data_IF_479322227317
#
_entry.id   IF_479322227317
#
_cell.length_a   1.000
_cell.length_b   1.000
_cell.length_c   1.000
_cell.angle_alpha   90.00
_cell.angle_beta   90.00
_cell.angle_gamma   90.00
#
_symmetry.space_group_name_H-M   'P 1'
#
loop_
_entity.id
_entity.type
_entity.pdbx_description
1 polymer ?
#
# COMPACT_ATOMS: atom_id res chain seq x y z
N UNK A 1 13.49 0.54 -17.08
CA UNK A 1 12.42 0.48 -16.34
C UNK A 1 12.46 1.45 -15.04
N UNK A 2 11.55 2.33 -14.84
CA UNK A 2 11.08 3.10 -13.57
C UNK A 2 10.98 2.37 -12.55
N UNK A 3 11.25 2.40 -11.77
CA UNK A 3 10.96 2.08 -10.03
C UNK A 3 10.17 2.63 -9.26
N UNK A 4 8.72 2.44 -9.37
CA UNK A 4 8.13 3.75 -8.74
C UNK A 4 8.05 3.51 -7.46
N UNK A 5 8.65 2.61 -6.15
CA UNK A 5 8.85 2.92 -4.78
C UNK A 5 9.69 1.05 -4.29
N UNK A 6 9.92 1.42 -3.32
CA UNK A 6 10.73 0.05 -2.73
C UNK A 6 9.74 0.13 -1.14
N UNK A 7 9.52 -1.25 -0.84
CA UNK A 7 8.68 -1.96 0.23
C UNK A 7 9.02 -2.48 0.96
N UNK A 8 9.22 -2.60 2.64
CA UNK A 8 9.64 -3.26 2.98
C UNK A 8 8.37 -4.47 3.69
N UNK A 9 8.45 -5.69 3.85
CA UNK A 9 7.81 -6.16 4.72
C UNK A 9 7.43 -6.11 6.00
N UNK A 10 6.45 -6.28 6.38
CA UNK A 10 5.88 -5.85 8.61
C UNK A 10 5.11 -7.32 8.61
N UNK A 11 4.88 -7.41 10.03
CA UNK A 11 4.06 -8.19 10.27
C UNK A 11 2.81 -8.71 9.76
N UNK A 12 1.78 -7.47 9.53
CA UNK A 12 0.67 -7.77 8.58
C UNK A 12 0.52 -7.02 7.12
N UNK A 13 1.27 -6.51 6.29
CA UNK A 13 1.81 -6.02 5.17
C UNK A 13 2.88 -5.39 4.77
N UNK A 14 2.56 -4.10 4.11
CA UNK A 14 4.17 -3.73 3.42
C UNK A 14 4.15 -2.25 3.93
N UNK A 15 5.28 -1.49 3.98
CA UNK A 15 5.70 -0.48 4.07
C UNK A 15 7.04 0.54 3.01
N UNK A 16 6.31 1.44 2.75
CA UNK A 16 7.42 2.18 1.81
C UNK A 16 7.21 3.12 1.03
N UNK A 17 7.40 3.87 -0.10
CA UNK A 17 7.27 4.63 -0.71
C UNK A 17 6.72 4.45 -2.01
N UNK A 18 5.63 5.39 -2.33
CA UNK A 18 5.36 5.46 -4.00
C UNK A 18 6.22 6.76 -4.60
N UNK A 19 6.82 6.68 -5.63
CA UNK A 19 7.82 7.69 -6.40
C UNK A 19 7.40 7.43 -7.47
N UNK A 20 6.56 8.42 -8.01
CA UNK A 20 6.14 8.68 -9.47
C UNK A 20 6.35 10.24 -10.11
N UNK A 21 5.94 9.93 -11.05
CA UNK A 21 6.13 11.24 -12.20
C UNK A 21 5.04 12.69 -11.48
N UNK A 22 4.26 12.14 -10.98
CA UNK A 22 3.10 12.73 -10.55
C UNK A 22 2.57 12.64 -9.20
N UNK A 23 2.93 11.56 -8.00
CA UNK A 23 2.33 11.44 -6.17
C UNK A 23 3.90 10.58 -6.36
N UNK A 24 4.18 11.21 -4.68
CA UNK A 24 5.48 11.40 -4.26
C UNK A 24 4.76 11.19 -2.94
N UNK A 25 4.57 9.76 -2.39
CA UNK A 25 4.22 9.30 -1.02
C UNK A 25 4.64 8.37 -0.25
N UNK A 26 4.50 8.43 1.34
CA UNK A 26 4.71 7.32 2.42
C UNK A 26 3.40 6.50 1.77
N UNK A 27 3.51 5.23 2.10
CA UNK A 27 2.31 4.11 1.65
C UNK A 27 2.51 2.87 2.62
N UNK A 28 1.71 2.42 3.33
CA UNK A 28 1.28 1.33 4.09
C UNK A 28 0.58 0.43 3.40
N UNK A 29 0.59 -0.29 3.16
CA UNK A 29 -0.35 -1.73 3.00
C UNK A 29 -0.57 -2.37 4.23
N UNK A 30 -1.94 -2.28 4.57
CA UNK A 30 -2.51 -3.67 5.79
C UNK A 30 -3.52 -4.32 4.63
N UNK A 31 -2.84 -5.55 5.28
CA UNK A 31 -4.13 -6.67 5.19
C UNK A 31 -5.80 -6.59 5.62
N UNK A 32 -6.56 -7.21 4.77
CA UNK A 32 -7.87 -6.69 5.17
C UNK A 32 -8.05 -8.24 6.31
N UNK A 33 -8.36 -7.46 7.44
CA UNK A 33 -8.59 -8.99 8.43
C UNK A 33 -9.34 -10.28 7.46
N UNK A 34 -10.95 -9.93 7.20
CA UNK A 34 -11.61 -11.11 6.37
C UNK A 34 -11.85 -10.85 5.20
N UNK A 35 -10.95 -10.96 4.15
CA UNK A 35 -11.15 -11.02 2.61
C UNK A 35 -12.01 -11.75 2.35
N UNK A 36 -12.83 -11.10 1.27
CA UNK A 36 -13.59 -12.06 0.45
C UNK A 36 -12.45 -12.64 -0.70
N UNK A 37 -13.16 -13.59 -1.64
CA UNK A 37 -12.65 -14.07 -2.37
C UNK A 37 -12.89 -13.66 -3.62
N UNK A 38 -13.48 -12.60 -3.59
CA UNK A 38 -13.59 -11.28 -4.58
C UNK A 38 -13.44 -9.94 -4.10
N UNK A 39 -12.51 -10.14 -2.87
CA UNK A 39 -13.02 -8.83 -2.36
C UNK A 39 -11.29 -8.02 -2.23
N UNK A 40 -10.98 -7.04 -1.97
CA UNK A 40 -9.56 -6.79 -1.95
C UNK A 40 -8.82 -6.95 -0.79
N UNK A 41 -7.90 -7.50 -0.92
CA UNK A 41 -6.88 -8.27 0.22
C UNK A 41 -5.79 -7.70 0.93
N UNK A 42 -5.62 -6.02 0.19
CA UNK A 42 -4.93 -5.08 1.25
C UNK A 42 -5.82 -3.62 1.09
N UNK A 43 -5.56 -2.64 1.93
CA UNK A 43 -5.79 -1.24 1.93
C UNK A 43 -4.78 -0.28 2.04
N UNK A 44 -4.83 0.40 1.11
CA UNK A 44 -3.10 1.19 0.68
C UNK A 44 -3.41 2.73 1.65
N UNK A 45 -2.97 2.69 2.38
CA UNK A 45 -2.93 3.99 3.02
C UNK A 45 -1.92 5.39 2.97
N UNK A 46 -1.70 6.47 3.06
CA UNK A 46 -0.80 6.97 3.14
C UNK A 46 -1.22 8.36 4.34
N UNK A 47 -0.30 7.94 5.49
CA UNK A 47 -0.98 8.90 6.62
C UNK A 47 -2.58 8.26 7.01
N UNK A 48 -2.90 9.14 6.94
CA UNK A 48 -4.22 9.12 8.00
C UNK A 48 -5.41 8.82 6.39
N UNK A 49 -5.16 9.27 5.35
CA UNK A 49 -5.86 9.29 3.48
C UNK A 49 -5.81 7.41 3.63
N UNK A 50 -6.70 6.82 3.25
CA UNK A 50 -6.72 5.65 2.42
C UNK A 50 -6.94 6.12 0.77
N UNK A 51 -5.35 5.32 0.42
CA UNK A 51 -5.85 6.00 -1.08
C UNK A 51 -6.05 4.67 -2.22
N UNK A 52 -6.76 3.59 -1.43
CA UNK A 52 -7.83 2.15 -1.96
C UNK A 52 -7.55 1.22 -1.73
N UNK A 53 -8.62 0.48 -1.64
CA UNK A 53 -8.52 -0.91 -1.32
C UNK A 53 -8.73 -2.15 -2.44
#
# INVERSE_FOLDING_TARGET
>A
MANIGTFTTTKNGFTGQIKTLALNVKARFERVENPSDNGPQFRIFSGAVELGA
#
